data_IF_075555883766
#
_entry.id   IF_075555883766
#
_cell.length_a   1.000
_cell.length_b   1.000
_cell.length_c   1.000
_cell.angle_alpha   90.00
_cell.angle_beta   90.00
_cell.angle_gamma   90.00
#
_symmetry.space_group_name_H-M   'P 1'
#
loop_
_entity.id
_entity.type
_entity.pdbx_description
1 polymer ?
#
# COMPACT_ATOMS: atom_id res chain seq x y z
N UNK A 1 2.14 9.75 -13.88
CA UNK A 1 2.52 8.99 -12.32
C UNK A 1 3.79 9.56 -11.84
N UNK A 2 3.17 9.52 -10.83
CA UNK A 2 4.03 10.36 -9.97
C UNK A 2 5.30 9.63 -9.74
N UNK A 3 6.42 9.80 -9.81
CA UNK A 3 8.10 8.79 -9.93
C UNK A 3 8.49 9.38 -8.56
N UNK A 4 8.75 8.37 -7.30
CA UNK A 4 10.00 9.68 -6.21
C UNK A 4 9.44 9.85 -4.98
N UNK A 5 8.13 9.54 -5.09
CA UNK A 5 7.47 10.06 -4.24
C UNK A 5 7.49 9.16 -2.77
N UNK A 6 7.21 10.17 -1.19
CA UNK A 6 7.88 9.80 -0.28
C UNK A 6 6.36 9.71 0.73
N UNK A 7 6.27 8.04 0.66
CA UNK A 7 5.26 7.81 1.97
C UNK A 7 5.53 7.51 3.38
N UNK A 8 4.50 8.21 4.22
CA UNK A 8 4.37 8.00 5.20
C UNK A 8 3.78 6.30 5.71
N UNK A 9 4.79 5.25 6.43
CA UNK A 9 4.33 4.09 6.78
C UNK A 9 3.77 3.49 8.72
N UNK A 10 3.06 3.04 8.45
CA UNK A 10 2.33 2.87 10.28
C UNK A 10 2.07 1.74 10.05
N UNK A 11 2.37 0.95 11.54
CA UNK A 11 1.59 -0.56 11.44
C UNK A 11 0.29 -0.64 12.52
N UNK A 12 -0.51 -1.00 11.88
CA UNK A 12 -1.68 -1.07 12.91
C UNK A 12 -0.97 -2.55 13.94
N UNK A 13 -1.38 -2.17 15.32
CA UNK A 13 -1.54 -3.44 16.09
C UNK A 13 -2.44 -3.74 17.16
N UNK A 14 -2.92 -4.60 16.77
CA UNK A 14 -3.64 -5.23 17.95
C UNK A 14 -3.62 -6.02 19.10
N UNK A 15 -4.06 -5.41 19.85
CA UNK A 15 -4.07 -6.17 20.94
C UNK A 15 -5.65 -6.05 21.51
N UNK A 16 -6.25 -7.58 22.05
CA UNK A 16 -7.47 -7.57 21.84
C UNK A 16 -8.54 -6.67 20.82
N UNK A 17 -9.15 -5.73 22.07
CA UNK A 17 -10.64 -4.96 21.31
C UNK A 17 -9.67 -3.61 20.68
N UNK A 18 -8.39 -2.96 20.81
CA UNK A 18 -7.79 -1.66 21.19
C UNK A 18 -6.93 -2.22 19.95
N UNK A 19 -6.66 -0.62 18.65
CA UNK A 19 -5.87 -0.71 17.99
C UNK A 19 -5.18 0.03 18.35
N UNK A 20 -3.60 0.08 18.43
CA UNK A 20 -2.42 1.02 18.02
C UNK A 20 -2.13 1.45 17.01
N UNK A 21 -1.50 2.44 16.56
CA UNK A 21 -0.94 2.80 14.70
C UNK A 21 0.42 3.40 14.92
N UNK A 22 1.39 2.15 14.65
CA UNK A 22 2.86 2.37 15.07
C UNK A 22 3.51 3.10 13.94
N UNK A 23 3.91 4.23 14.45
CA UNK A 23 4.94 4.75 13.00
C UNK A 23 5.88 3.77 12.40
N UNK A 24 6.36 3.36 11.17
CA UNK A 24 7.14 2.41 10.98
C UNK A 24 8.23 3.23 10.41
N UNK A 25 8.22 4.36 9.69
CA UNK A 25 8.97 5.57 8.92
C UNK A 25 8.39 6.10 7.43
N UNK A 26 9.41 6.78 6.89
CA UNK A 26 8.98 7.60 5.61
C UNK A 26 9.85 6.32 4.44
N UNK A 27 9.14 6.02 3.23
CA UNK A 27 9.64 5.24 2.34
C UNK A 27 9.95 6.34 1.51
N UNK A 28 11.18 6.60 0.98
CA UNK A 28 11.23 7.23 -0.13
C UNK A 28 11.49 6.59 -1.99
N UNK A 29 11.31 7.22 -3.07
CA UNK A 29 11.53 6.80 -3.93
C UNK A 29 10.50 5.82 -4.58
N UNK A 30 9.30 6.07 -4.25
CA UNK A 30 8.33 4.66 -4.12
C UNK A 30 7.12 5.42 -5.92
N UNK A 31 6.89 4.10 -6.44
CA UNK A 31 6.12 4.79 -7.33
C UNK A 31 4.79 3.56 -7.46
N UNK A 32 3.45 4.37 -7.37
CA UNK A 32 2.19 4.17 -7.47
C UNK A 32 1.94 3.71 -8.95
N UNK A 33 1.27 2.29 -9.45
CA UNK A 33 0.98 1.92 -10.34
C UNK A 33 -0.60 2.69 -10.68
N UNK A 34 -0.96 1.98 -11.95
CA UNK A 34 -2.46 2.28 -12.53
C UNK A 34 -3.23 1.96 -11.20
N UNK A 35 -4.79 2.54 -10.98
CA UNK A 35 -5.56 1.41 -10.59
C UNK A 35 -6.21 0.05 -11.21
N UNK A 36 -5.86 -0.90 -10.32
CA UNK A 36 -6.28 -2.10 -10.87
C UNK A 36 -7.70 -2.52 -10.63
N UNK A 37 -8.33 -1.98 -9.70
CA UNK A 37 -9.52 -2.12 -9.43
C UNK A 37 -10.44 -0.92 -8.86
N UNK A 38 -11.67 -0.29 -8.71
CA UNK A 38 -12.11 0.07 -8.38
C UNK A 38 -13.69 -0.55 -8.47
N UNK A 39 -14.23 -0.62 -7.24
CA UNK A 39 -15.63 -1.51 -7.20
C UNK A 39 -16.32 -0.10 -6.07
N UNK A 40 -17.78 -0.45 -6.49
CA UNK A 40 -18.75 0.64 -5.51
C UNK A 40 -19.63 -0.45 -4.84
N UNK A 41 -19.95 -0.34 -3.76
CA UNK A 41 -20.28 -1.53 -2.81
C UNK A 41 -22.16 -0.87 -2.48
N UNK A 42 -22.78 -1.29 -2.99
CA UNK A 42 -24.47 -0.35 -3.20
C UNK A 42 -25.32 -0.93 -1.83
N UNK A 43 -24.67 -2.38 -1.39
CA UNK A 43 -25.75 -3.13 -0.19
C UNK A 43 -25.06 -2.79 1.07
N UNK A 44 -25.70 -2.15 2.16
CA UNK A 44 -25.44 -2.62 2.83
C UNK A 44 -24.60 -1.32 3.93
N UNK A 45 -25.46 -0.43 4.19
CA UNK A 45 -24.92 0.79 4.82
C UNK A 45 -23.57 1.82 4.95
N UNK A 46 -24.02 2.55 3.19
CA UNK A 46 -23.47 3.87 3.36
C UNK A 46 -23.22 2.93 1.75
N UNK A 47 -22.65 4.08 0.12
CA UNK A 47 -22.18 3.80 -0.37
C UNK A 47 -20.74 4.20 -0.34
N UNK A 48 -19.96 2.54 -0.56
CA UNK A 48 -18.59 2.79 0.00
C UNK A 48 -17.89 2.20 -1.99
N UNK A 49 -16.75 3.18 -1.86
CA UNK A 49 -16.02 2.45 -2.94
C UNK A 49 -14.61 2.22 -2.64
N UNK A 50 -14.56 0.85 -2.92
CA UNK A 50 -12.84 0.31 -3.21
C UNK A 50 -12.28 0.21 -3.88
N UNK A 51 -11.02 0.97 -3.69
CA UNK A 51 -10.09 1.10 -4.45
C UNK A 51 -8.78 0.66 -4.60
N UNK A 52 -8.38 -0.50 -5.39
CA UNK A 52 -7.12 -1.54 -5.41
C UNK A 52 -5.90 -0.76 -6.20
N UNK A 53 -4.57 -0.89 -6.32
CA UNK A 53 -3.38 -0.07 -7.24
C UNK A 53 -2.18 -1.13 -6.59
N UNK A 54 -1.12 -1.36 -7.79
CA UNK A 54 0.06 -1.90 -7.60
C UNK A 54 0.90 -0.67 -6.88
N UNK A 55 1.58 -0.68 -5.97
CA UNK A 55 2.80 0.48 -5.29
C UNK A 55 4.08 -0.71 -5.72
N UNK A 56 5.25 0.11 -5.97
CA UNK A 56 6.83 -0.13 -6.45
C UNK A 56 7.17 0.37 -5.34
N UNK A 57 8.26 -0.10 -4.23
CA UNK A 57 8.39 0.08 -3.45
C UNK A 57 10.52 -0.32 -3.25
N UNK A 58 11.31 0.21 -2.88
CA UNK A 58 12.67 -0.02 -2.72
C UNK A 58 12.86 -1.28 -1.91
N UNK A 59 13.57 -1.92 -2.52
CA UNK A 59 13.89 -3.74 -1.55
C UNK A 59 14.74 -3.61 -0.07
N UNK A 60 14.26 -4.33 1.03
CA UNK A 60 14.64 -3.87 2.10
C UNK A 60 13.88 -3.29 3.06
N UNK A 61 12.70 -2.58 2.50
CA UNK A 61 11.71 -1.52 2.97
C UNK A 61 10.82 -2.38 4.08
N UNK A 62 11.06 -1.76 5.18
CA UNK A 62 10.22 -2.64 6.46
C UNK A 62 9.06 -2.16 6.49
N UNK A 63 8.54 -3.12 5.02
CA UNK A 63 6.68 -3.15 4.85
C UNK A 63 6.11 -4.27 4.79
N UNK A 64 5.05 -4.52 5.64
CA UNK A 64 4.12 -5.97 6.01
C UNK A 64 3.04 -5.47 5.31
N UNK A 65 2.21 -6.39 4.96
CA UNK A 65 1.16 -6.67 4.90
C UNK A 65 -0.14 -6.44 6.13
N UNK A 66 -0.73 -5.30 5.79
CA UNK A 66 -1.65 -4.96 6.68
C UNK A 66 -0.91 -3.63 7.31
N UNK A 67 0.26 -3.44 7.26
CA UNK A 67 0.60 -1.70 6.98
C UNK A 67 -0.55 -1.17 6.13
N UNK A 68 -0.28 0.28 7.05
CA UNK A 68 -1.04 1.89 6.34
C UNK A 68 -0.16 2.53 5.52
N UNK A 69 -0.14 3.08 4.68
CA UNK A 69 0.47 3.88 3.84
C UNK A 69 -0.49 4.85 3.56
N UNK A 70 0.18 6.61 3.79
CA UNK A 70 -0.26 7.91 3.58
C UNK A 70 0.78 8.49 2.35
N UNK A 71 -0.24 9.12 1.64
CA UNK A 71 0.79 9.64 0.89
C UNK A 71 0.58 10.80 0.63
N UNK A 72 1.68 11.65 0.07
CA UNK A 72 1.76 12.98 -0.14
C UNK A 72 0.53 13.67 -0.23
N UNK A 73 -0.42 13.68 -1.04
CA UNK A 73 -1.96 14.28 -1.39
C UNK A 73 -2.85 13.74 -0.26
N UNK A 74 -2.34 13.02 1.57
CA UNK A 74 -2.88 12.76 2.41
C UNK A 74 -3.93 11.42 1.59
N UNK A 75 -3.63 10.66 0.81
CA UNK A 75 -4.78 9.62 0.38
C UNK A 75 -4.06 8.53 1.64
N UNK A 76 -4.99 7.62 2.25
CA UNK A 76 -4.50 6.26 3.03
C UNK A 76 -4.69 5.05 2.13
N UNK A 77 -4.02 4.09 2.04
CA UNK A 77 -3.98 2.66 1.45
C UNK A 77 -3.90 2.17 2.50
N UNK A 78 -4.28 0.67 2.46
CA UNK A 78 -4.08 -0.60 3.25
C UNK A 78 -2.94 -1.21 2.67
N UNK A 79 -1.95 -2.17 2.82
CA UNK A 79 -1.42 -2.99 2.17
C UNK A 79 -2.00 -4.33 2.39
N UNK A 80 -2.74 -4.76 1.57
CA UNK A 80 -3.01 -5.94 1.44
C UNK A 80 -2.31 -7.47 0.66
N UNK A 81 -1.30 -7.28 0.51
CA UNK A 81 0.08 -8.50 -0.59
C UNK A 81 1.17 -8.39 0.26
N UNK A 82 1.40 -9.59 0.59
CA UNK A 82 2.89 -9.37 0.95
C UNK A 82 3.97 -8.88 -0.34
N UNK A 83 5.45 -9.07 -0.41
CA UNK A 83 6.33 -8.01 -1.31
C UNK A 83 6.16 -9.42 -2.69
N UNK A 84 6.13 -8.93 -3.56
CA UNK A 84 5.97 -9.77 -5.35
C UNK A 84 7.25 -9.10 -5.83
N UNK A 85 7.83 -9.66 -6.74
CA UNK A 85 8.53 -9.48 -8.31
C UNK A 85 9.80 -8.82 -7.87
N UNK A 86 10.80 -8.83 -6.77
CA UNK A 86 12.11 -8.79 -6.94
C UNK A 86 12.56 -10.31 -6.96
N UNK A 87 12.49 -10.96 -8.12
CA UNK A 87 13.39 -12.33 -8.09
C UNK A 87 14.40 -11.99 -9.16
N UNK A 88 15.65 -12.95 -8.42
CA UNK A 88 16.47 -12.79 -8.99
C UNK A 88 16.23 -13.05 -10.70
N UNK A 89 17.20 -12.30 -11.65
CA UNK A 89 17.34 -12.59 -13.14
C UNK A 89 17.80 -13.88 -12.90
N UNK A 90 18.03 -14.91 -13.97
CA UNK A 90 18.03 -16.07 -13.55
C UNK A 90 19.51 -16.22 -14.40
N UNK A 91 19.98 -15.50 -15.18
CA UNK A 91 20.96 -15.44 -15.85
C UNK A 91 22.30 -14.56 -15.13
N UNK A 92 21.65 -13.54 -15.01
CA UNK A 92 22.71 -12.40 -14.02
C UNK A 92 23.01 -12.04 -12.73
N UNK A 93 21.74 -12.91 -11.91
CA UNK A 93 22.01 -12.81 -10.46
C UNK A 93 21.24 -11.05 -10.22
N UNK A 94 21.03 -10.07 -11.26
CA UNK A 94 21.12 -8.93 -10.78
C UNK A 94 19.11 -8.73 -10.69
N UNK A 95 19.13 -7.76 -9.33
CA UNK A 95 17.93 -7.32 -8.88
C UNK A 95 17.77 -6.03 -9.04
N UNK A 96 15.99 -6.29 -9.52
CA UNK A 96 15.47 -4.69 -10.10
C UNK A 96 15.31 -3.71 -9.07
N UNK A 97 15.39 -4.10 -8.14
CA UNK A 97 15.57 -3.33 -6.61
C UNK A 97 14.38 -2.66 -5.96
N UNK A 98 13.52 -2.98 -6.61
CA UNK A 98 12.09 -2.80 -6.41
C UNK A 98 11.23 -4.14 -5.99
N UNK A 99 10.10 -4.17 -5.14
CA UNK A 99 9.40 -5.14 -4.55
C UNK A 99 8.31 -4.62 -5.30
N UNK A 100 6.45 -5.41 -5.66
CA UNK A 100 5.36 -4.92 -5.68
C UNK A 100 4.75 -5.02 -5.18
N UNK A 101 4.17 -4.39 -4.11
CA UNK A 101 3.04 -4.83 -2.96
C UNK A 101 1.43 -4.42 -3.89
N UNK A 102 0.62 -5.21 -3.19
CA UNK A 102 -1.18 -4.78 -3.87
C UNK A 102 -1.47 -3.54 -2.70
N UNK A 103 -2.38 -2.98 -2.94
CA UNK A 103 -3.08 -1.58 -1.88
C UNK A 103 -4.42 -1.61 -2.13
N UNK A 104 -5.24 -1.11 -1.36
CA UNK A 104 -6.67 -0.87 -1.20
C UNK A 104 -7.09 0.08 -0.12
N UNK A 105 -7.85 1.19 -0.76
CA UNK A 105 -8.06 1.97 0.10
C UNK A 105 -10.09 1.26 -0.04
N UNK A 106 -10.81 1.98 1.22
CA UNK A 106 -12.40 2.27 0.89
C UNK A 106 -12.39 3.51 1.71
N UNK A 107 -13.04 3.97 0.56
CA UNK A 107 -13.57 5.23 0.36
C UNK A 107 -15.18 5.56 1.46
N UNK A 108 -15.22 5.38 2.38
CA UNK A 108 -16.44 5.93 3.38
C UNK A 108 -17.56 6.95 2.27
N UNK A 109 -18.69 7.47 2.01
CA UNK A 109 -19.74 8.38 1.85
C UNK A 109 -19.38 9.51 2.75
N UNK A 110 -18.76 10.71 2.50
CA UNK A 110 -19.32 11.78 3.67
C UNK A 110 -20.68 11.63 3.65
N UNK A 111 -20.85 12.05 5.08
CA UNK A 111 -22.94 12.12 5.58
C UNK A 111 -22.63 13.33 5.32
#
# INVERSE_FOLDING_TARGET
MRYGEPVQVARPVRDGSDQEISPVGTINNTVFGRIRSASLDHEDRGRRSTVERNWFCPTGSNVQQGDRITRTNGDTYSVISDAHGDANHPITGHRFGYVKYRLRRVIAPRG
#
